data_IF_305309560869
#
_entry.id   IF_305309560869
#
_cell.length_a   1.000
_cell.length_b   1.000
_cell.length_c   1.000
_cell.angle_alpha   90.00
_cell.angle_beta   90.00
_cell.angle_gamma   90.00
#
_symmetry.space_group_name_H-M   'P 1'
#
loop_
_entity.id
_entity.type
_entity.pdbx_description
1 polymer ?
#
# COMPACT_ATOMS: atom_id res chain seq x y z
N UNK A 1 25.31 10.66 -6.31
CA UNK A 1 23.84 9.40 -6.34
C UNK A 1 22.59 11.40 -6.42
N UNK A 2 21.76 10.53 -7.50
CA UNK A 2 20.54 11.66 -7.68
C UNK A 2 19.68 11.03 -7.09
N UNK A 3 19.27 12.04 -6.30
CA UNK A 3 17.49 11.23 -5.16
C UNK A 3 16.43 11.94 -5.56
N UNK A 4 16.34 12.62 -7.15
CA UNK A 4 15.25 13.29 -7.76
C UNK A 4 14.98 13.11 -8.64
N UNK A 5 14.16 13.11 -9.77
CA UNK A 5 14.02 13.66 -11.55
C UNK A 5 13.86 15.13 -11.07
N UNK A 6 14.36 15.56 -12.46
CA UNK A 6 14.07 17.15 -13.15
C UNK A 6 12.80 16.81 -12.96
N UNK A 7 11.66 18.38 -12.94
CA UNK A 7 10.27 18.54 -12.97
C UNK A 7 9.95 18.09 -14.45
N UNK A 8 8.91 17.37 -14.82
CA UNK A 8 8.27 17.26 -16.30
C UNK A 8 8.32 18.63 -16.73
N UNK A 9 8.72 18.72 -18.22
CA UNK A 9 7.80 19.65 -19.20
C UNK A 9 6.42 20.02 -19.32
N UNK A 10 6.09 21.29 -19.36
CA UNK A 10 4.55 21.33 -19.61
C UNK A 10 4.03 20.25 -20.40
N UNK A 11 4.10 19.72 -21.28
CA UNK A 11 3.72 18.08 -22.03
C UNK A 11 4.36 16.87 -22.05
N UNK A 12 5.06 16.51 -21.18
CA UNK A 12 5.82 15.07 -20.92
C UNK A 12 5.01 14.94 -18.83
N UNK A 13 5.07 13.78 -19.35
CA UNK A 13 4.81 12.73 -18.24
C UNK A 13 6.02 12.35 -17.27
N UNK A 14 5.92 12.63 -15.58
CA UNK A 14 7.04 12.86 -14.49
C UNK A 14 7.23 11.36 -14.88
N UNK A 15 8.43 10.87 -15.14
CA UNK A 15 9.51 9.82 -15.36
C UNK A 15 9.92 9.74 -13.89
N UNK A 16 9.55 9.03 -12.64
CA UNK A 16 10.32 9.14 -11.30
C UNK A 16 11.49 8.04 -11.75
N UNK A 17 12.63 8.26 -11.00
CA UNK A 17 13.81 7.46 -10.65
C UNK A 17 13.40 6.34 -9.98
N UNK A 18 14.11 5.47 -10.14
CA UNK A 18 14.61 3.89 -9.22
C UNK A 18 14.28 4.49 -7.79
N UNK A 19 15.24 5.29 -7.22
CA UNK A 19 15.39 5.59 -6.04
C UNK A 19 14.01 6.22 -5.12
N UNK A 20 12.93 6.90 -5.86
CA UNK A 20 11.83 7.89 -5.72
C UNK A 20 10.39 5.97 -5.94
N UNK A 21 10.68 5.34 -6.37
CA UNK A 21 9.91 4.08 -7.04
C UNK A 21 10.23 3.30 -5.65
N UNK A 22 10.99 3.09 -5.27
CA UNK A 22 12.11 2.07 -3.72
C UNK A 22 11.54 2.87 -2.53
N UNK A 23 11.59 4.35 -2.45
CA UNK A 23 11.05 4.82 -1.67
C UNK A 23 9.23 4.91 -1.76
N UNK A 24 8.70 4.97 -2.62
CA UNK A 24 7.37 4.72 -2.18
C UNK A 24 6.90 3.21 -2.12
N UNK A 25 7.70 2.85 -2.89
CA UNK A 25 7.03 1.10 -2.24
C UNK A 25 6.92 0.69 -0.92
N UNK A 26 8.62 1.10 -0.07
CA UNK A 26 8.95 1.20 1.06
C UNK A 26 8.03 2.05 2.05
N UNK A 27 7.38 3.16 1.96
CA UNK A 27 6.28 4.12 2.44
C UNK A 27 5.34 3.55 2.55
N UNK A 28 4.60 2.89 1.10
CA UNK A 28 3.56 2.14 1.65
C UNK A 28 3.30 0.71 1.98
N UNK A 29 4.42 0.24 1.83
CA UNK A 29 4.61 -1.53 1.99
C UNK A 29 4.74 -1.84 3.65
N UNK A 30 5.25 -0.73 4.45
CA UNK A 30 5.93 -0.58 5.31
C UNK A 30 4.41 -0.76 6.58
N UNK A 31 3.07 -0.24 6.05
CA UNK A 31 2.08 -0.02 6.56
C UNK A 31 0.78 -1.64 6.45
N UNK A 32 1.42 -2.25 5.53
CA UNK A 32 0.89 -3.90 5.55
C UNK A 32 1.16 -4.59 6.55
N UNK A 33 2.35 -4.64 7.28
CA UNK A 33 2.50 -5.19 8.45
C UNK A 33 1.93 -5.03 9.64
N UNK A 34 1.81 -3.60 9.88
CA UNK A 34 1.17 -3.40 11.45
C UNK A 34 -0.53 -3.14 10.49
N UNK A 35 -1.16 -3.49 9.77
CA UNK A 35 -2.54 -3.65 9.59
C UNK A 35 -3.07 -4.67 9.07
N UNK A 36 -2.15 -6.02 9.05
CA UNK A 36 -2.13 -7.23 9.27
C UNK A 36 -2.15 -7.55 10.58
N UNK A 37 -0.81 -7.30 11.38
CA UNK A 37 -1.05 -7.28 13.02
C UNK A 37 -2.31 -6.83 13.75
N UNK A 38 -2.77 -5.80 13.21
CA UNK A 38 -4.05 -4.78 13.92
C UNK A 38 -5.47 -5.88 13.80
N UNK A 39 -5.25 -6.38 12.37
CA UNK A 39 -6.28 -7.12 12.16
C UNK A 39 -6.46 -8.32 12.76
N UNK A 40 -5.61 -9.16 13.26
CA UNK A 40 -4.90 -10.51 13.94
C UNK A 40 -5.46 -9.84 15.57
N UNK A 41 -5.13 -9.00 15.93
CA UNK A 41 -5.52 -8.54 17.34
C UNK A 41 -7.20 -8.41 17.23
N UNK A 42 -7.83 -7.22 16.45
CA UNK A 42 -9.08 -7.16 16.59
C UNK A 42 -9.67 -8.81 16.46
N UNK A 43 -8.95 -9.69 16.06
CA UNK A 43 -10.06 -10.53 15.54
C UNK A 43 -9.80 -11.37 17.02
N UNK A 44 -8.88 -11.55 17.44
CA UNK A 44 -8.60 -11.79 18.86
C UNK A 44 -9.35 -11.45 19.86
N UNK A 45 -9.73 -10.37 19.67
CA UNK A 45 -10.23 -9.31 21.26
C UNK A 45 -12.02 -9.54 20.80
N UNK A 46 -12.55 -9.82 19.39
CA UNK A 46 -13.88 -10.23 19.48
C UNK A 46 -14.60 -11.20 20.62
N UNK A 47 -15.22 -10.92 20.60
CA UNK A 47 -16.38 -11.83 21.46
C UNK A 47 -17.57 -12.24 20.89
N UNK A 48 -18.08 -11.27 20.53
CA UNK A 48 -19.50 -11.98 19.46
C UNK A 48 -18.87 -12.42 18.34
N UNK A 49 -20.20 -13.06 17.65
CA UNK A 49 -19.55 -13.04 16.38
C UNK A 49 -20.09 -12.28 15.29
N UNK A 50 -20.71 -11.23 15.62
CA UNK A 50 -20.90 -9.37 14.93
C UNK A 50 -19.21 -9.43 14.57
N UNK A 51 -18.68 -8.95 16.08
CA UNK A 51 -17.50 -7.97 16.13
C UNK A 51 -16.28 -9.04 15.16
N UNK A 52 -16.53 -10.24 15.66
CA UNK A 52 -15.69 -11.26 14.45
C UNK A 52 -15.66 -10.85 13.03
N UNK A 53 -16.90 -10.73 12.81
CA UNK A 53 -17.26 -10.63 11.03
C UNK A 53 -17.08 -9.74 10.88
N UNK A 54 -17.34 -8.45 11.94
CA UNK A 54 -17.23 -7.07 11.63
C UNK A 54 -15.20 -6.92 11.80
N UNK A 55 -14.44 -7.73 12.00
CA UNK A 55 -13.39 -7.23 12.33
C UNK A 55 -12.42 -7.91 10.90
N UNK A 56 -13.23 -8.99 10.27
CA UNK A 56 -12.73 -9.85 9.52
C UNK A 56 -12.94 -8.72 8.41
N UNK A 57 -14.07 -8.42 7.60
CA UNK A 57 -14.50 -7.06 6.94
C UNK A 57 -13.46 -6.09 6.99
N UNK A 58 -13.28 -5.56 8.32
CA UNK A 58 -12.23 -4.49 8.21
C UNK A 58 -11.31 -4.63 7.98
N UNK A 59 -10.77 -5.65 8.69
CA UNK A 59 -9.23 -6.29 7.99
C UNK A 59 -8.76 -6.31 6.70
N UNK A 60 -9.60 -7.32 6.33
CA UNK A 60 -9.54 -7.49 4.78
C UNK A 60 -9.77 -6.33 3.70
N UNK A 61 -10.35 -5.65 4.01
CA UNK A 61 -10.70 -4.27 3.85
C UNK A 61 -8.92 -3.11 3.56
N UNK A 62 -8.80 -3.11 4.76
CA UNK A 62 -7.46 -2.08 5.08
C UNK A 62 -6.04 -2.91 4.41
N UNK A 63 -5.78 -4.37 4.40
CA UNK A 63 -5.14 -5.39 3.27
C UNK A 63 -5.57 -4.99 1.97
N UNK A 64 -6.84 -5.04 1.58
CA UNK A 64 -7.12 -4.39 0.43
C UNK A 64 -6.46 -3.38 0.01
N UNK A 65 -6.52 -1.90 0.76
CA UNK A 65 -6.55 -0.92 0.29
C UNK A 65 -4.70 -0.53 0.08
N UNK A 66 -3.74 -0.87 0.93
CA UNK A 66 -2.62 -1.30 1.06
C UNK A 66 -2.24 -2.01 -0.06
N UNK A 67 -2.59 -3.02 -0.14
CA UNK A 67 -2.14 -3.98 -1.46
C UNK A 67 -2.88 -3.28 -2.55
N UNK A 68 -3.65 -2.56 -3.03
CA UNK A 68 -4.49 -2.33 -4.02
C UNK A 68 -3.12 -0.97 -4.64
N UNK A 69 -2.93 -0.01 -3.89
CA UNK A 69 -1.83 0.92 -3.47
C UNK A 69 -1.01 0.55 -3.83
N UNK A 70 -0.12 -1.08 -3.13
CA UNK A 70 0.81 -1.13 -3.72
C UNK A 70 1.02 -1.83 -4.87
N UNK A 71 0.17 -2.17 -5.66
CA UNK A 71 -0.02 -3.14 -6.63
C UNK A 71 -0.46 -2.47 -7.91
N UNK A 72 -1.42 -1.38 -7.97
CA UNK A 72 -1.66 -0.51 -8.43
C UNK A 72 0.09 0.74 -9.62
N UNK A 73 0.72 0.49 -8.43
CA UNK A 73 2.18 1.57 -8.97
C UNK A 73 2.97 0.13 -9.41
N UNK A 74 3.03 -1.13 -8.86
CA UNK A 74 3.75 -2.35 -9.84
C UNK A 74 3.29 -2.29 -11.08
N UNK A 75 2.35 -2.63 -11.48
CA UNK A 75 1.28 -3.14 -12.27
C UNK A 75 1.23 -2.25 -13.54
N UNK A 76 0.43 -1.02 -12.96
CA UNK A 76 0.96 0.02 -14.53
C UNK A 76 2.67 0.50 -14.80
N UNK A 77 3.42 -0.48 -14.65
CA UNK A 77 4.85 -0.36 -15.15
C UNK A 77 5.65 -2.07 -15.64
N UNK A 78 4.63 -2.95 -15.51
CA UNK A 78 4.67 -3.91 -16.14
C UNK A 78 4.28 -4.40 -17.37
N UNK A 79 3.80 -2.95 -18.17
CA UNK A 79 3.16 -2.92 -19.41
C UNK A 79 3.58 -1.51 -20.35
N UNK A 80 5.14 -1.77 -19.79
CA UNK A 80 5.46 -0.31 -20.74
C UNK A 80 7.07 -0.83 -20.58
#
# INVERSE_FOLDING_TARGET
>A
MKWMNSRASPNEAYQPTYIEHCANIVTHGIWIVPALLASIELMRRSTTSTQFMSAIVYGISLLLLFLVSTSFHCLHYCNH
#
